data_IF_206239436327
#
_entry.id   IF_206239436327
#
_cell.length_a   1.000
_cell.length_b   1.000
_cell.length_c   1.000
_cell.angle_alpha   90.00
_cell.angle_beta   90.00
_cell.angle_gamma   90.00
#
_symmetry.space_group_name_H-M   'P 1'
#
loop_
_entity.id
_entity.type
_entity.pdbx_description
1 polymer ?
#
# COMPACT_ATOMS: atom_id res chain seq x y z
N UNK A 1 14.45 8.17 -21.25
CA UNK A 1 14.45 9.04 -19.94
C UNK A 1 12.99 8.79 -19.12
N UNK A 2 13.33 8.87 -17.83
CA UNK A 2 12.39 8.35 -17.12
C UNK A 2 12.41 9.37 -15.85
N UNK A 3 10.67 9.97 -15.21
CA UNK A 3 10.61 10.53 -14.30
C UNK A 3 9.92 10.10 -13.06
N UNK A 4 10.41 10.49 -11.86
CA UNK A 4 9.74 9.98 -10.46
C UNK A 4 9.00 11.15 -9.77
N UNK A 5 7.72 11.10 -9.58
CA UNK A 5 6.93 12.12 -8.91
C UNK A 5 6.39 11.80 -7.36
N UNK A 6 6.32 11.98 -6.50
CA UNK A 6 5.65 12.06 -5.34
C UNK A 6 4.47 12.56 -5.22
N UNK A 7 3.46 12.05 -5.49
CA UNK A 7 2.30 13.26 -5.71
C UNK A 7 2.25 14.06 -3.92
N UNK A 8 1.66 15.12 -4.18
CA UNK A 8 2.26 16.17 -3.09
C UNK A 8 3.14 16.23 -1.82
N UNK A 9 4.55 15.74 -2.31
CA UNK A 9 5.48 15.63 -1.59
C UNK A 9 6.58 15.60 -2.24
N UNK A 10 6.53 16.09 -3.33
CA UNK A 10 8.28 15.81 -4.21
C UNK A 10 8.01 17.24 -4.86
N UNK A 11 9.70 17.99 -4.58
CA UNK A 11 10.44 18.80 -5.44
C UNK A 11 10.59 18.16 -6.50
N UNK A 12 11.16 18.98 -7.72
CA UNK A 12 11.47 18.34 -8.72
C UNK A 12 12.54 18.11 -8.63
N UNK A 13 12.85 16.20 -8.97
CA UNK A 13 14.45 15.65 -9.01
C UNK A 13 15.18 15.61 -10.02
N UNK A 14 16.43 15.79 -9.84
CA UNK A 14 16.94 16.07 -11.79
C UNK A 14 18.07 14.47 -11.66
N UNK A 15 18.15 14.19 -12.60
CA UNK A 15 18.52 12.55 -13.30
C UNK A 15 19.96 12.18 -11.90
N UNK A 16 20.46 13.10 -11.30
CA UNK A 16 21.91 12.97 -10.25
C UNK A 16 21.39 12.13 -8.86
N UNK A 17 19.56 12.29 -9.20
CA UNK A 17 19.21 11.91 -7.48
C UNK A 17 18.95 9.98 -7.55
N UNK A 18 19.31 9.76 -9.13
CA UNK A 18 19.13 8.32 -9.07
C UNK A 18 20.86 8.19 -9.46
N UNK A 19 21.05 6.78 -8.28
CA UNK A 19 21.84 6.01 -8.88
C UNK A 19 22.43 5.00 -9.97
N UNK A 20 23.17 5.29 -10.57
CA UNK A 20 23.14 4.16 -11.75
C UNK A 20 24.03 2.91 -11.06
N UNK A 21 23.16 2.05 -11.15
CA UNK A 21 23.78 0.66 -10.47
C UNK A 21 24.13 0.06 -11.83
N UNK A 22 23.80 -0.53 -12.60
CA UNK A 22 24.25 -0.87 -14.19
C UNK A 22 23.88 -0.41 -15.34
N UNK A 23 23.73 -0.68 -16.29
CA UNK A 23 23.41 0.21 -18.16
C UNK A 23 21.54 0.41 -17.79
N UNK A 24 20.85 -1.16 -17.27
CA UNK A 24 19.72 -0.82 -17.55
C UNK A 24 18.81 -0.95 -15.66
N UNK A 25 20.04 -0.44 -14.95
CA UNK A 25 19.02 -0.15 -13.56
C UNK A 25 19.82 0.88 -12.77
N UNK A 26 18.67 1.66 -12.44
CA UNK A 26 18.72 2.73 -11.73
C UNK A 26 18.17 2.45 -10.32
N UNK A 27 18.65 2.98 -8.96
CA UNK A 27 18.32 3.29 -7.68
C UNK A 27 17.92 4.73 -7.21
N UNK A 28 16.94 4.65 -6.28
CA UNK A 28 16.54 5.87 -5.58
C UNK A 28 16.41 5.51 -4.22
N UNK A 29 17.71 6.49 -3.72
CA UNK A 29 17.64 6.24 -2.19
C UNK A 29 16.99 7.08 -1.60
N UNK A 30 15.70 6.62 -0.49
CA UNK A 30 14.95 7.72 0.30
C UNK A 30 15.21 7.64 1.25
N UNK A 31 16.60 7.59 1.82
CA UNK A 31 17.27 8.37 2.67
C UNK A 31 17.18 10.05 2.55
N UNK A 32 18.06 10.04 0.93
CA UNK A 32 18.32 11.55 0.76
C UNK A 32 16.83 12.37 0.99
N UNK A 33 15.24 11.80 0.75
CA UNK A 33 14.32 12.51 0.48
C UNK A 33 13.74 12.53 2.20
N UNK A 34 13.79 11.51 2.96
CA UNK A 34 13.57 11.52 4.68
C UNK A 34 14.25 12.40 5.68
N UNK A 35 13.37 13.91 5.27
CA UNK A 35 13.00 14.74 6.22
C UNK A 35 11.69 13.93 7.38
N UNK A 36 12.01 13.56 8.30
CA UNK A 36 11.39 13.31 9.73
C UNK A 36 9.85 13.07 9.70
N UNK A 37 9.88 12.03 8.87
CA UNK A 37 8.25 11.57 9.20
C UNK A 37 8.08 10.68 10.57
N UNK A 38 9.04 10.82 11.38
CA UNK A 38 8.99 9.63 12.54
C UNK A 38 9.51 10.44 14.13
N UNK A 39 8.65 10.11 15.23
CA UNK A 39 9.57 10.81 16.16
C UNK A 39 11.21 10.12 16.38
N UNK A 40 11.56 11.06 16.86
CA UNK A 40 12.59 11.74 17.82
C UNK A 40 14.11 10.24 17.48
N UNK A 41 12.94 9.28 18.03
CA UNK A 41 13.74 8.15 18.94
C UNK A 41 13.53 6.87 17.72
N UNK A 42 13.13 6.82 16.39
CA UNK A 42 12.49 5.86 15.93
C UNK A 42 13.36 5.76 14.77
N UNK A 43 13.77 4.42 14.34
CA UNK A 43 15.13 4.01 13.44
C UNK A 43 14.44 4.59 12.28
N UNK A 44 15.56 5.01 11.38
CA UNK A 44 14.91 6.11 10.52
C UNK A 44 14.26 4.41 9.42
N UNK A 45 13.43 4.68 8.81
CA UNK A 45 12.46 3.96 8.13
C UNK A 45 13.30 4.23 6.47
N UNK A 46 13.74 3.63 6.58
CA UNK A 46 14.64 3.56 4.93
C UNK A 46 14.20 2.61 3.87
N UNK A 47 13.93 3.14 2.63
CA UNK A 47 13.41 2.70 1.06
C UNK A 47 14.11 3.10 0.15
N UNK A 48 13.98 1.84 -0.32
CA UNK A 48 14.77 2.33 -2.02
C UNK A 48 13.76 1.65 -3.22
N UNK A 49 13.59 2.79 -4.21
CA UNK A 49 13.33 2.80 -5.47
C UNK A 49 13.99 2.60 -6.27
N UNK A 50 13.68 1.19 -6.95
CA UNK A 50 14.18 0.73 -8.38
C UNK A 50 13.82 0.80 -9.85
N UNK A 51 13.98 1.04 -10.30
CA UNK A 51 13.92 1.76 -12.13
C UNK A 51 14.97 0.22 -13.14
N UNK A 52 14.38 -0.48 -13.36
CA UNK A 52 14.74 -1.43 -14.71
C UNK A 52 13.81 -1.15 -16.03
N UNK A 53 14.65 -1.47 -17.32
CA UNK A 53 14.50 -1.40 -18.24
C UNK A 53 14.54 -3.15 -18.72
N UNK A 54 13.54 -3.34 -18.81
CA UNK A 54 13.64 -5.05 -18.79
C UNK A 54 12.68 -5.41 -20.58
N UNK A 55 13.16 -6.67 -21.01
CA UNK A 55 12.54 -7.31 -22.43
C UNK A 55 11.20 -7.38 -21.65
N UNK A 56 9.50 -7.03 -21.97
CA UNK A 56 8.55 -6.90 -22.18
C UNK A 56 7.99 -8.74 -22.43
N UNK A 57 8.84 -9.52 -22.87
CA UNK A 57 8.74 -10.60 -22.37
C UNK A 57 9.45 -11.54 -21.95
N UNK A 58 10.31 -11.36 -20.61
CA UNK A 58 11.35 -11.18 -19.94
C UNK A 58 10.51 -11.01 -18.50
N UNK A 59 9.78 -10.03 -18.75
CA UNK A 59 8.76 -9.52 -17.34
C UNK A 59 8.00 -10.77 -16.74
N UNK A 60 7.59 -11.34 -15.79
CA UNK A 60 6.42 -12.38 -15.31
C UNK A 60 5.49 -11.35 -15.66
N UNK A 61 4.56 -11.70 -15.44
CA UNK A 61 3.42 -11.38 -15.31
C UNK A 61 2.95 -11.19 -13.86
N UNK A 62 3.90 -10.15 -13.36
CA UNK A 62 4.23 -9.42 -12.37
C UNK A 62 2.75 -9.08 -11.83
N UNK A 63 1.68 -9.95 -10.80
CA UNK A 63 0.55 -9.58 -10.06
C UNK A 63 1.23 -8.21 -9.26
N UNK A 64 0.77 -7.36 -9.99
CA UNK A 64 0.65 -6.11 -9.14
C UNK A 64 -0.27 -5.96 -7.75
N UNK A 65 0.89 -6.30 -7.07
CA UNK A 65 -0.48 -6.23 -5.44
C UNK A 65 -1.51 -5.02 -5.54
N UNK A 66 -1.55 -3.97 -6.54
CA UNK A 66 -3.11 -3.50 -6.52
C UNK A 66 -4.31 -4.21 -6.52
N UNK A 67 -4.21 -4.94 -7.24
CA UNK A 67 -5.02 -5.87 -7.78
C UNK A 67 -5.66 -6.61 -6.49
N UNK A 68 -5.26 -7.38 -5.64
CA UNK A 68 -5.30 -7.65 -4.21
C UNK A 68 -5.97 -7.05 -3.00
N UNK A 69 -5.42 -5.19 -3.66
CA UNK A 69 -5.97 -5.00 -2.10
C UNK A 69 -7.25 -4.28 -2.34
N UNK A 70 -7.91 -4.81 -3.67
CA UNK A 70 -9.57 -3.87 -2.81
C UNK A 70 -10.47 -5.35 -2.57
N UNK A 71 -9.86 -6.85 -3.39
CA UNK A 71 -10.45 -7.70 -2.69
C UNK A 71 -10.48 -8.16 -1.32
N UNK A 72 -9.31 -7.99 -0.81
CA UNK A 72 -8.83 -8.09 0.49
C UNK A 72 -9.74 -6.97 1.97
N UNK A 73 -9.44 -5.25 1.13
CA UNK A 73 -10.51 -4.78 1.87
C UNK A 73 -11.93 -5.60 1.49
N UNK A 74 -12.29 -5.70 1.02
CA UNK A 74 -13.96 -6.04 0.92
C UNK A 74 -13.96 -7.43 2.12
N UNK A 75 -13.01 -7.97 1.78
CA UNK A 75 -12.75 -9.28 2.70
C UNK A 75 -12.85 -8.93 4.26
N UNK A 76 -12.28 -8.03 4.69
CA UNK A 76 -12.12 -6.85 5.84
C UNK A 76 -13.27 -6.12 6.31
N UNK A 77 -13.34 -5.88 5.45
CA UNK A 77 -15.15 -4.84 5.57
C UNK A 77 -16.38 -6.37 6.01
N UNK A 78 -16.34 -6.88 5.70
CA UNK A 78 -17.42 -8.34 5.99
C UNK A 78 -17.04 -8.73 7.06
N UNK A 79 -15.84 -9.09 7.50
CA UNK A 79 -15.70 -9.84 8.67
C UNK A 79 -15.61 -8.89 9.87
N UNK A 80 -15.58 -7.29 9.61
CA UNK A 80 -15.93 -6.11 10.50
C UNK A 80 -17.25 -5.67 10.86
N UNK A 81 -18.05 -6.35 9.69
CA UNK A 81 -19.42 -5.86 9.49
C UNK A 81 -20.39 -7.08 10.17
N UNK A 82 -19.74 -8.37 10.17
CA UNK A 82 -20.04 -9.62 10.49
C UNK A 82 -19.70 -9.33 11.95
N UNK A 83 -18.67 -9.36 12.65
CA UNK A 83 -18.17 -9.10 14.20
C UNK A 83 -19.33 -8.15 14.68
N UNK A 84 -19.47 -6.72 13.75
CA UNK A 84 -20.68 -5.59 14.19
C UNK A 84 -21.83 -6.13 14.71
N UNK A 85 -22.59 -6.82 13.68
CA UNK A 85 -23.57 -7.45 13.69
C UNK A 85 -23.96 -8.48 14.41
N UNK A 86 -23.00 -9.15 15.20
CA UNK A 86 -22.77 -10.50 16.07
C UNK A 86 -22.82 -9.51 17.98
N UNK A 87 -22.51 -8.18 17.72
CA UNK A 87 -22.48 -7.84 19.19
C UNK A 87 -23.84 -7.14 19.63
N UNK A 88 -24.67 -7.01 18.83
CA UNK A 88 -25.95 -6.46 18.86
C UNK A 88 -27.17 -7.85 19.23
N UNK A 89 -26.61 -9.05 18.77
CA UNK A 89 -27.50 -10.46 18.61
C UNK A 89 -27.46 -10.86 19.55
N UNK A 90 -29.17 -11.37 19.85
CA UNK A 90 -29.42 -12.87 20.39
C UNK A 90 -29.18 -13.91 19.07
N UNK A 91 -28.55 -15.46 19.89
CA UNK A 91 -28.23 -17.18 18.81
C UNK A 91 -29.57 -17.02 19.01
N UNK A 92 -30.14 -17.57 17.99
CA UNK A 92 -31.62 -18.66 17.65
C UNK A 92 -31.25 -19.56 17.14
N UNK A 93 -30.78 -20.59 17.55
CA UNK A 93 -30.10 -22.30 17.10
C UNK A 93 -29.13 -21.42 15.96
N UNK A 94 -28.99 -22.00 15.01
CA UNK A 94 -28.17 -21.21 13.47
C UNK A 94 -28.03 -20.27 13.18
N UNK A 95 -28.74 -19.52 13.36
CA UNK A 95 -29.26 -18.26 12.65
C UNK A 95 -28.67 -16.87 13.97
N UNK A 96 -28.00 -15.76 13.14
CA UNK A 96 -27.86 -14.38 13.95
C UNK A 96 -29.19 -13.52 13.75
N UNK A 97 -29.51 -13.55 14.48
CA UNK A 97 -31.08 -12.61 14.76
C UNK A 97 -30.35 -10.93 15.13
N UNK A 98 -30.68 -10.12 14.30
CA UNK A 98 -29.65 -8.62 14.12
C UNK A 98 -31.04 -7.75 13.72
N UNK A 99 -31.66 -6.53 14.82
CA UNK A 99 -32.55 -5.47 14.62
C UNK A 99 -32.02 -5.00 13.20
N UNK A 100 -33.78 -4.37 12.66
CA UNK A 100 -33.78 -4.27 11.38
C UNK A 100 -32.98 -2.35 11.23
N UNK A 101 -33.00 -2.09 12.61
CA UNK A 101 -32.18 -0.57 12.55
C UNK A 101 -30.57 -0.30 13.57
N UNK A 102 -30.10 -1.31 13.21
CA UNK A 102 -28.59 -1.66 13.70
C UNK A 102 -27.73 -0.77 13.07
N UNK A 103 -28.16 -0.41 12.05
CA UNK A 103 -27.24 0.91 10.81
C UNK A 103 -27.80 1.94 11.35
N UNK A 104 -29.09 2.23 12.27
CA UNK A 104 -29.68 3.98 12.08
C UNK A 104 -29.10 4.75 13.20
N UNK A 105 -27.97 4.49 14.35
CA UNK A 105 -27.60 4.52 15.58
C UNK A 105 -26.04 5.30 15.25
#
# INVERSE_FOLDING_TARGET
>A
MFGVVFPNRSFPMDISSFTQIDPTHWLLDMNTFVVTLTAADSAPISAKIGVSVEDLNTLPALDVAPEKRIGHLALKVGENLFNFMQSFCGVDGSKLVVPMDILDR
#
